data_IF_533160941037
#
_entry.id   IF_533160941037
#
_cell.length_a   1.000
_cell.length_b   1.000
_cell.length_c   1.000
_cell.angle_alpha   90.00
_cell.angle_beta   90.00
_cell.angle_gamma   90.00
#
_symmetry.space_group_name_H-M   'P 1'
#
loop_
_entity.id
_entity.type
_entity.pdbx_description
1 polymer ?
#
# COMPACT_ATOMS: atom_id res chain seq x y z
N UNK A 1 4.54 34.67 -18.55
CA UNK A 1 5.38 33.87 -17.38
C UNK A 1 4.41 33.73 -16.52
N UNK A 2 3.66 34.60 -16.01
CA UNK A 2 2.13 34.10 -15.11
C UNK A 2 1.76 32.91 -15.82
N UNK A 3 1.13 32.63 -17.08
CA UNK A 3 0.52 32.10 -17.87
C UNK A 3 1.03 30.37 -18.04
N UNK A 4 2.22 30.31 -17.68
CA UNK A 4 3.08 28.76 -17.89
C UNK A 4 2.72 28.34 -16.43
N UNK A 5 3.18 29.52 -15.20
CA UNK A 5 2.65 28.90 -13.79
C UNK A 5 1.49 28.39 -13.29
N UNK A 6 0.39 28.98 -14.37
CA UNK A 6 -1.11 28.78 -14.00
C UNK A 6 -1.00 27.19 -14.65
N UNK A 7 -0.17 27.28 -16.04
CA UNK A 7 -0.72 25.71 -16.74
C UNK A 7 -0.17 24.36 -15.94
N UNK A 8 1.66 24.73 -15.51
CA UNK A 8 2.43 23.79 -14.33
C UNK A 8 1.56 23.45 -13.53
N UNK A 9 0.70 24.52 -12.65
CA UNK A 9 0.21 24.40 -11.02
C UNK A 9 -1.24 23.41 -11.49
N UNK A 10 -1.79 23.77 -12.39
CA UNK A 10 -2.78 22.91 -13.08
C UNK A 10 -2.80 21.52 -13.40
N UNK A 11 -1.60 21.19 -13.32
CA UNK A 11 -0.93 19.26 -13.50
C UNK A 11 -1.17 18.97 -12.08
N UNK A 12 -0.71 19.66 -10.91
CA UNK A 12 -0.43 19.64 -9.96
C UNK A 12 0.93 19.62 -9.07
N UNK A 13 1.79 20.97 -10.34
CA UNK A 13 2.74 21.23 -9.60
C UNK A 13 2.82 22.32 -8.31
N UNK A 14 3.32 22.11 -7.27
CA UNK A 14 3.23 22.90 -6.36
C UNK A 14 3.69 24.68 -7.03
N UNK A 15 3.38 25.55 -6.70
CA UNK A 15 3.58 26.98 -6.95
C UNK A 15 4.64 27.36 -7.56
N UNK A 16 5.76 26.84 -6.14
CA UNK A 16 7.51 27.06 -5.91
C UNK A 16 8.20 25.78 -7.14
N UNK A 17 7.96 25.07 -7.32
CA UNK A 17 8.44 24.09 -8.46
C UNK A 17 7.89 24.42 -9.45
N UNK A 18 6.57 24.94 -9.96
CA UNK A 18 6.23 25.43 -10.93
C UNK A 18 7.35 26.71 -11.44
N UNK A 19 7.96 27.94 -10.79
CA UNK A 19 8.70 29.13 -10.59
C UNK A 19 10.06 28.26 -10.98
N UNK A 20 10.41 27.33 -10.29
CA UNK A 20 11.93 26.62 -10.18
C UNK A 20 12.03 26.04 -12.07
N UNK A 21 11.31 25.47 -12.76
CA UNK A 21 10.84 24.59 -13.64
C UNK A 21 11.43 25.72 -14.52
N UNK A 22 10.52 27.13 -14.33
CA UNK A 22 10.31 27.78 -15.92
C UNK A 22 12.08 28.92 -15.98
N UNK A 23 12.64 28.60 -14.95
CA UNK A 23 14.16 29.02 -14.81
C UNK A 23 15.05 27.32 -15.65
N UNK A 24 14.52 26.62 -16.76
CA UNK A 24 15.29 26.05 -16.93
C UNK A 24 14.32 26.52 -17.90
N UNK A 25 14.92 26.53 -19.48
CA UNK A 25 13.96 26.58 -20.75
C UNK A 25 13.87 25.28 -21.44
N UNK A 26 14.43 24.34 -21.25
CA UNK A 26 14.64 23.08 -21.90
C UNK A 26 13.19 22.24 -21.76
N UNK A 27 13.40 22.51 -20.04
CA UNK A 27 12.55 21.27 -19.32
C UNK A 27 11.04 22.30 -19.27
N UNK A 28 11.01 23.43 -19.57
CA UNK A 28 9.64 24.12 -19.60
C UNK A 28 9.06 24.00 -20.86
N UNK A 29 10.04 24.30 -22.31
CA UNK A 29 9.88 23.78 -23.13
C UNK A 29 8.78 22.80 -23.58
N UNK A 30 9.91 21.46 -23.08
CA UNK A 30 9.64 19.87 -23.23
C UNK A 30 7.91 19.73 -22.00
N UNK A 31 8.31 20.22 -21.21
CA UNK A 31 6.75 20.09 -20.34
C UNK A 31 5.77 20.68 -20.75
N UNK A 32 5.29 21.95 -21.50
CA UNK A 32 4.59 22.37 -22.01
C UNK A 32 3.90 21.44 -23.51
N UNK A 33 4.91 20.90 -23.99
CA UNK A 33 4.95 20.42 -25.30
C UNK A 33 4.02 18.83 -25.17
N UNK A 34 4.46 18.49 -23.70
CA UNK A 34 3.89 17.20 -23.00
C UNK A 34 2.39 17.37 -22.08
N UNK A 35 2.05 18.45 -21.97
CA UNK A 35 0.78 18.90 -21.25
C UNK A 35 -0.12 18.98 -22.10
N UNK A 36 0.16 19.75 -23.35
CA UNK A 36 -0.26 19.94 -24.41
C UNK A 36 -0.85 18.89 -25.30
N UNK A 37 0.31 17.63 -25.58
CA UNK A 37 0.09 16.44 -26.15
C UNK A 37 -1.00 15.95 -25.15
N UNK A 38 -0.68 15.74 -23.98
CA UNK A 38 -1.62 14.77 -22.88
C UNK A 38 -3.14 15.33 -23.01
N UNK A 39 -3.19 16.72 -23.04
CA UNK A 39 -4.93 17.51 -23.06
C UNK A 39 -5.44 16.98 -24.65
N UNK A 40 -4.82 16.74 -25.59
CA UNK A 40 -5.59 16.29 -26.54
C UNK A 40 -6.21 14.71 -26.30
N UNK A 41 -5.52 14.26 -25.30
CA UNK A 41 -6.03 12.58 -25.24
C UNK A 41 -7.16 13.09 -24.02
N UNK A 42 -7.18 13.29 -22.86
CA UNK A 42 -8.04 13.38 -21.91
C UNK A 42 -7.64 14.24 -20.54
N UNK A 43 -8.22 15.23 -19.85
CA UNK A 43 -7.85 15.82 -18.51
C UNK A 43 -6.87 15.66 -17.68
N UNK A 44 -5.42 16.11 -17.29
CA UNK A 44 -4.54 15.71 -16.47
C UNK A 44 -4.63 16.01 -15.15
N UNK A 45 -4.91 15.01 -14.48
CA UNK A 45 -4.90 15.07 -13.33
C UNK A 45 -3.44 15.02 -12.43
N UNK A 46 -3.12 15.29 -10.72
CA UNK A 46 -1.98 15.40 -10.19
C UNK A 46 -0.73 14.33 -10.60
N UNK A 47 -1.39 13.22 -11.02
CA UNK A 47 -0.46 11.91 -10.88
C UNK A 47 0.32 11.86 -11.90
N UNK A 48 -0.61 12.42 -13.24
CA UNK A 48 -0.26 12.09 -14.50
C UNK A 48 0.70 13.60 -15.07
N UNK A 49 0.51 14.52 -13.96
CA UNK A 49 1.08 16.00 -14.25
C UNK A 49 2.66 15.41 -13.57
N UNK A 50 2.34 14.80 -12.37
CA UNK A 50 4.16 13.98 -11.61
C UNK A 50 4.94 13.50 -12.89
N UNK A 51 3.95 12.35 -13.49
CA UNK A 51 5.24 11.69 -15.00
C UNK A 51 5.27 13.00 -15.85
N UNK A 52 4.42 13.14 -16.41
CA UNK A 52 4.39 14.35 -17.44
C UNK A 52 5.49 15.04 -17.01
N UNK A 53 5.89 16.03 -16.08
CA UNK A 53 7.12 16.56 -15.48
C UNK A 53 8.53 15.95 -15.40
N UNK A 54 8.71 14.53 -15.01
CA UNK A 54 9.48 13.86 -14.98
C UNK A 54 10.09 13.67 -16.41
N UNK A 55 8.74 13.01 -17.27
CA UNK A 55 9.02 12.65 -18.60
C UNK A 55 10.00 13.93 -19.14
N UNK A 56 9.68 15.35 -19.16
CA UNK A 56 9.97 16.57 -19.43
C UNK A 56 11.64 16.16 -18.67
N UNK A 57 11.76 16.24 -17.67
CA UNK A 57 13.12 16.36 -17.14
C UNK A 57 14.30 15.49 -17.27
N UNK A 58 13.95 14.44 -17.93
CA UNK A 58 14.87 13.11 -18.06
C UNK A 58 15.04 13.21 -19.59
N UNK A 59 13.70 13.79 -20.95
CA UNK A 59 13.84 13.07 -22.27
C UNK A 59 14.86 13.93 -22.74
N UNK A 60 16.36 12.84 -23.32
CA UNK A 60 17.33 13.61 -24.18
C UNK A 60 16.82 13.96 -25.64
N UNK A 61 17.72 15.32 -26.15
CA UNK A 61 17.16 15.20 -27.63
C UNK A 61 17.22 14.32 -28.76
N UNK A 62 18.00 13.25 -28.29
CA UNK A 62 18.35 12.11 -29.26
C UNK A 62 16.79 11.46 -29.19
N UNK A 63 16.05 11.32 -28.58
CA UNK A 63 14.76 10.57 -28.37
C UNK A 63 13.37 11.63 -28.08
N UNK A 64 13.47 12.88 -28.61
CA UNK A 64 12.18 13.71 -28.18
C UNK A 64 10.97 13.26 -29.08
N UNK A 65 11.64 12.70 -30.62
CA UNK A 65 10.84 12.41 -31.63
C UNK A 65 9.90 11.32 -30.94
N UNK A 66 10.25 10.66 -29.89
CA UNK A 66 9.05 9.77 -29.13
C UNK A 66 8.32 9.61 -28.10
N UNK A 67 8.23 11.30 -27.61
CA UNK A 67 7.45 12.31 -26.72
C UNK A 67 6.06 11.42 -27.07
N UNK A 68 4.93 12.05 -28.04
CA UNK A 68 4.07 12.06 -28.42
C UNK A 68 4.04 10.34 -27.80
N UNK A 69 4.10 9.77 -28.21
CA UNK A 69 4.19 8.27 -27.38
C UNK A 69 4.09 7.84 -26.02
N UNK A 70 5.39 8.31 -25.71
CA UNK A 70 5.33 8.33 -23.94
C UNK A 70 4.50 8.54 -23.05
N UNK A 71 3.72 10.29 -24.07
CA UNK A 71 2.92 11.17 -23.02
C UNK A 71 1.42 10.17 -23.61
N UNK A 72 1.00 9.69 -24.78
CA UNK A 72 -0.29 8.31 -24.83
C UNK A 72 -0.13 7.54 -23.66
N UNK A 73 1.50 6.82 -23.27
CA UNK A 73 1.48 5.55 -22.10
C UNK A 73 1.12 6.08 -21.23
N UNK A 74 1.69 7.15 -20.41
CA UNK A 74 1.51 7.50 -19.19
C UNK A 74 -0.06 8.17 -19.08
N UNK A 75 -0.56 9.04 -20.21
CA UNK A 75 -2.01 9.00 -20.28
C UNK A 75 -3.05 7.81 -19.89
N UNK A 76 -2.63 6.31 -20.88
CA UNK A 76 -3.10 5.34 -20.78
C UNK A 76 -2.74 4.29 -19.65
N UNK A 77 -1.96 5.04 -18.35
CA UNK A 77 -1.94 4.36 -17.50
C UNK A 77 -0.74 2.94 -17.75
N UNK A 78 -0.18 3.01 -18.96
CA UNK A 78 1.04 2.21 -19.18
C UNK A 78 1.98 2.03 -18.71
N UNK A 79 2.49 3.57 -18.31
CA UNK A 79 3.52 4.15 -17.64
C UNK A 79 3.36 4.62 -16.36
N UNK A 80 2.65 4.14 -15.30
CA UNK A 80 2.04 4.50 -14.07
C UNK A 80 3.26 4.91 -13.30
N UNK A 81 4.48 4.56 -13.23
CA UNK A 81 5.53 4.53 -12.38
C UNK A 81 6.56 5.50 -12.95
N UNK A 82 7.59 6.30 -12.05
CA UNK A 82 8.65 6.79 -12.34
C UNK A 82 9.53 5.70 -12.78
N UNK A 83 9.99 4.79 -12.58
CA UNK A 83 10.56 3.68 -12.37
C UNK A 83 10.12 2.78 -14.13
N UNK A 84 9.08 2.75 -14.52
CA UNK A 84 8.51 2.40 -16.04
C UNK A 84 9.28 3.08 -16.67
N UNK A 85 8.89 4.85 -16.49
CA UNK A 85 9.20 5.75 -17.57
C UNK A 85 10.58 6.12 -17.59
N UNK A 86 11.48 5.96 -16.43
CA UNK A 86 13.19 5.33 -16.64
C UNK A 86 13.27 4.78 -17.67
N UNK A 87 13.08 3.52 -17.04
CA UNK A 87 13.38 2.11 -17.98
C UNK A 87 13.13 2.28 -19.40
N UNK A 88 11.73 3.31 -20.02
CA UNK A 88 11.89 3.23 -21.45
C UNK A 88 12.23 4.47 -21.68
N UNK A 89 12.76 5.59 -20.97
CA UNK A 89 13.70 6.53 -21.48
C UNK A 89 15.11 6.04 -21.98
N UNK A 90 15.44 4.75 -20.91
CA UNK A 90 16.73 4.49 -21.31
C UNK A 90 16.86 3.31 -22.55
N UNK A 91 15.22 2.34 -22.36
CA UNK A 91 15.50 1.57 -23.72
C UNK A 91 15.80 2.56 -25.05
N UNK A 92 15.07 3.47 -25.25
CA UNK A 92 14.89 4.57 -26.12
C UNK A 92 16.30 4.66 -26.52
N UNK A 93 17.42 5.35 -25.90
CA UNK A 93 18.43 6.04 -25.78
C UNK A 93 19.59 4.81 -26.30
N UNK A 94 19.65 3.54 -25.67
CA UNK A 94 20.04 2.68 -26.04
C UNK A 94 20.04 2.01 -27.37
N UNK A 95 19.16 2.13 -27.91
CA UNK A 95 18.32 2.03 -29.05
C UNK A 95 17.75 3.26 -30.04
N UNK A 96 18.59 4.29 -30.63
CA UNK A 96 18.27 5.20 -31.52
C UNK A 96 18.15 5.29 -33.04
N UNK A 97 17.92 3.89 -33.32
CA UNK A 97 17.88 3.66 -34.93
C UNK A 97 16.57 3.58 -35.04
N UNK A 98 15.78 4.19 -36.01
CA UNK A 98 15.04 4.67 -36.29
C UNK A 98 13.23 3.90 -36.77
N UNK A 99 13.93 2.92 -36.61
CA UNK A 99 12.63 1.63 -36.66
C UNK A 99 12.21 0.94 -35.09
N UNK A 100 11.10 1.94 -33.74
CA UNK A 100 11.02 1.25 -32.96
C UNK A 100 10.07 0.02 -32.64
N UNK A 101 11.20 -1.07 -32.29
CA UNK A 101 10.34 -2.30 -31.89
C UNK A 101 9.18 -1.29 -30.64
N UNK A 102 8.01 -1.37 -30.95
CA UNK A 102 7.34 -1.20 -29.66
C UNK A 102 7.60 -2.44 -28.89
N UNK A 103 6.84 -3.91 -29.13
CA UNK A 103 6.96 -5.07 -28.14
C UNK A 103 8.10 -4.96 -27.19
N UNK A 104 9.48 -4.63 -27.59
CA UNK A 104 10.44 -4.78 -26.97
C UNK A 104 10.55 -3.85 -26.23
N UNK A 105 9.90 -2.14 -26.20
CA UNK A 105 10.17 -1.07 -25.62
C UNK A 105 9.03 -1.61 -24.16
N UNK A 106 7.87 -1.96 -24.62
CA UNK A 106 7.01 -2.62 -23.88
C UNK A 106 7.42 -3.35 -22.72
N UNK A 107 7.93 -4.83 -23.29
CA UNK A 107 8.70 -5.24 -22.44
C UNK A 107 10.14 -4.36 -20.90
N UNK A 108 10.79 -3.83 -22.10
CA UNK A 108 11.65 -3.27 -21.52
C UNK A 108 11.13 -2.17 -20.10
N UNK A 109 10.03 -1.50 -20.60
CA UNK A 109 9.25 -0.79 -19.34
C UNK A 109 8.11 -1.32 -18.58
N UNK A 110 8.45 -2.55 -18.61
CA UNK A 110 7.02 -2.98 -17.54
C UNK A 110 5.65 -3.43 -18.06
N UNK A 111 5.35 -2.44 -19.12
CA UNK A 111 4.01 -2.66 -19.70
C UNK A 111 2.87 -3.48 -19.88
N UNK A 112 2.45 -3.66 -18.91
CA UNK A 112 1.07 -4.43 -18.79
C UNK A 112 1.17 -5.40 -17.83
N UNK A 113 2.97 -5.58 -16.82
CA UNK A 113 3.17 -5.98 -15.70
C UNK A 113 2.27 -5.60 -14.86
N UNK A 114 1.30 -6.58 -13.82
CA UNK A 114 0.79 -6.25 -12.72
C UNK A 114 1.30 -6.92 -11.76
N UNK A 115 1.51 -6.32 -10.54
CA UNK A 115 2.34 -7.08 -9.63
C UNK A 115 0.74 -6.93 -8.38
N UNK A 116 0.38 -8.03 -8.36
CA UNK A 116 -0.91 -8.42 -7.21
C UNK A 116 0.14 -8.31 -5.73
N UNK A 117 -1.29 -7.94 -4.93
CA UNK A 117 -0.73 -8.27 -3.29
C UNK A 117 -0.41 -9.14 -2.81
N UNK A 118 -0.99 -10.38 -3.55
CA UNK A 118 -0.56 -11.29 -3.12
C UNK A 118 0.95 -12.16 -3.64
N UNK A 119 1.58 -11.70 -4.75
CA UNK A 119 2.95 -11.77 -5.30
C UNK A 119 3.57 -10.96 -4.27
N UNK A 120 3.20 -10.28 -3.74
CA UNK A 120 4.08 -8.78 -2.78
C UNK A 120 4.31 -9.91 -1.42
N UNK A 121 3.31 -10.49 -1.24
CA UNK A 121 3.17 -11.31 0.67
C UNK A 121 4.10 -12.28 -0.14
N UNK A 122 3.56 -12.77 -1.10
CA UNK A 122 4.73 -14.54 -1.14
C UNK A 122 5.96 -14.16 -1.34
N UNK A 123 6.37 -12.87 -1.88
CA UNK A 123 7.83 -12.51 -2.04
C UNK A 123 8.55 -12.26 -0.98
N UNK A 124 7.64 -11.21 -0.17
CA UNK A 124 8.36 -10.74 1.39
C UNK A 124 8.03 -11.87 2.22
N UNK A 125 7.53 -12.62 2.38
CA UNK A 125 7.19 -14.03 3.38
C UNK A 125 8.47 -15.00 2.74
N UNK A 126 8.74 -15.00 1.78
CA UNK A 126 9.65 -15.98 0.76
C UNK A 126 11.36 -15.53 1.67
N UNK A 127 11.57 -13.99 1.44
CA UNK A 127 12.90 -13.22 1.60
C UNK A 127 12.80 -13.19 3.86
N UNK A 128 11.82 -13.10 3.87
CA UNK A 128 11.89 -12.89 5.55
C UNK A 128 12.21 -14.34 6.20
N UNK A 129 11.55 -15.53 5.54
CA UNK A 129 11.64 -16.89 5.98
C UNK A 129 13.73 -16.97 5.73
N UNK A 130 14.23 -16.48 4.59
CA UNK A 130 15.57 -16.48 4.68
C UNK A 130 15.93 -16.01 5.47
N UNK A 131 15.69 -14.81 6.14
CA UNK A 131 16.57 -13.56 7.07
C UNK A 131 15.78 -14.19 8.45
N UNK A 132 14.99 -14.94 8.99
CA UNK A 132 14.32 -15.34 9.87
C UNK A 132 15.29 -15.54 11.34
N UNK A 133 15.84 -16.14 11.02
CA UNK A 133 17.12 -16.29 12.55
C UNK A 133 17.60 -15.09 12.58
N UNK A 134 18.37 -14.19 11.74
CA UNK A 134 18.94 -12.53 12.66
C UNK A 134 17.56 -11.78 13.02
N UNK A 135 16.59 -11.79 12.35
CA UNK A 135 15.32 -10.92 12.11
C UNK A 135 14.87 -11.54 14.16
N UNK A 136 14.96 -12.30 14.43
CA UNK A 136 14.27 -13.23 15.53
C UNK A 136 16.00 -12.23 16.82
N UNK A 137 17.21 -12.75 16.23
CA UNK A 137 17.94 -12.02 17.29
C UNK A 137 18.12 -10.89 17.28
N UNK A 138 18.15 -10.04 15.90
CA UNK A 138 19.08 -8.52 16.04
C UNK A 138 17.22 -7.66 16.16
N UNK A 139 15.84 -8.64 16.28
CA UNK A 139 14.60 -7.72 16.56
C UNK A 139 14.35 -6.44 15.43
N UNK A 140 13.88 -5.44 15.76
CA UNK A 140 14.06 -4.01 14.70
C UNK A 140 15.14 -3.57 14.83
N UNK A 141 16.16 -3.78 15.34
CA UNK A 141 17.60 -3.63 15.10
C UNK A 141 18.53 -4.00 13.53
N UNK A 142 17.70 -5.28 13.24
CA UNK A 142 17.99 -5.57 11.98
C UNK A 142 17.31 -4.53 10.80
N UNK A 143 18.14 -4.67 9.48
CA UNK A 143 18.05 -3.55 8.37
C UNK A 143 17.56 -4.27 7.62
N UNK A 144 15.70 -3.99 7.75
CA UNK A 144 14.58 -4.39 7.06
C UNK A 144 14.98 -3.72 6.01
N UNK A 145 16.05 -2.79 5.32
CA UNK A 145 16.22 -2.31 3.55
C UNK A 145 16.51 -3.57 3.00
N UNK A 146 17.16 -4.42 3.55
CA UNK A 146 17.90 -5.41 2.80
C UNK A 146 16.24 -6.24 2.17
N UNK A 147 15.96 -6.76 2.91
CA UNK A 147 14.65 -7.30 2.56
C UNK A 147 13.80 -6.34 1.62
N UNK A 148 13.73 -5.24 1.80
CA UNK A 148 12.94 -4.57 0.77
C UNK A 148 13.61 -4.38 -0.60
N UNK A 149 15.03 -4.33 -0.57
CA UNK A 149 16.44 -4.70 -1.56
C UNK A 149 15.86 -5.52 -2.23
N UNK A 150 15.87 -7.03 -1.70
CA UNK A 150 15.71 -8.11 -2.54
C UNK A 150 14.20 -8.23 -2.75
N UNK A 151 13.37 -7.89 -2.16
CA UNK A 151 11.35 -7.97 -2.79
C UNK A 151 11.87 -7.24 -4.00
N UNK A 152 12.46 -6.10 -3.99
CA UNK A 152 12.06 -5.06 -4.96
C UNK A 152 13.15 -5.27 -6.38
N UNK A 153 14.40 -6.94 -6.18
CA UNK A 153 14.90 -7.44 -6.93
C UNK A 153 14.45 -8.54 -8.07
N UNK A 154 13.15 -8.78 -7.03
CA UNK A 154 12.32 -9.64 -7.86
C UNK A 154 11.27 -9.24 -8.54
N UNK A 155 10.70 -8.74 -7.73
CA UNK A 155 9.26 -7.85 -7.97
C UNK A 155 9.83 -6.20 -9.16
N UNK A 156 10.27 -6.24 -9.83
CA UNK A 156 11.09 -4.91 -10.10
C UNK A 156 10.09 -3.96 -10.42
N UNK A 157 8.85 -4.11 -10.48
CA UNK A 157 7.88 -3.40 -11.09
C UNK A 157 6.54 -3.08 -9.55
N UNK A 158 6.64 -3.80 -8.72
CA UNK A 158 5.85 -3.97 -8.17
C UNK A 158 5.94 -1.96 -7.00
N UNK A 159 4.87 -1.78 -6.53
CA UNK A 159 5.02 -0.39 -5.54
C UNK A 159 5.22 -0.47 -4.07
N UNK A 160 6.40 0.51 -4.13
CA UNK A 160 7.28 0.68 -3.11
C UNK A 160 6.61 0.63 -1.67
N UNK A 161 5.42 0.96 -2.01
CA UNK A 161 4.82 1.72 -0.63
C UNK A 161 3.95 0.18 -0.15
N UNK A 162 2.91 -0.71 -1.13
CA UNK A 162 3.03 -1.61 -0.79
C UNK A 162 4.17 -2.44 -0.23
N UNK A 163 5.46 -2.82 -1.07
CA UNK A 163 6.36 -3.89 -0.48
C UNK A 163 6.64 -3.57 1.10
N UNK A 164 6.56 -2.20 1.40
CA UNK A 164 7.42 -1.49 2.28
C UNK A 164 6.04 -1.99 3.35
N UNK A 165 5.07 -1.50 3.53
CA UNK A 165 3.84 -2.27 4.05
C UNK A 165 3.82 -3.28 4.24
N UNK A 166 3.30 -4.09 3.46
CA UNK A 166 3.80 -5.33 3.78
C UNK A 166 4.93 -6.09 4.49
N UNK A 167 6.66 -6.07 4.36
CA UNK A 167 7.46 -5.93 5.37
C UNK A 167 7.43 -5.39 6.89
N UNK A 168 6.65 -4.15 6.36
CA UNK A 168 6.44 -3.35 7.90
C UNK A 168 5.48 -4.91 8.97
N UNK A 169 4.20 -5.05 8.30
CA UNK A 169 3.09 -5.89 8.44
C UNK A 169 3.75 -7.23 9.23
N UNK A 170 4.42 -7.62 8.13
CA UNK A 170 5.15 -9.31 8.37
C UNK A 170 6.05 -9.68 9.43
N UNK A 171 6.93 -8.53 9.68
CA UNK A 171 8.32 -8.06 10.89
C UNK A 171 7.14 -8.30 11.94
N UNK A 172 6.15 -7.12 12.24
CA UNK A 172 5.31 -7.30 13.06
C UNK A 172 4.65 -8.32 13.39
N UNK A 173 4.41 -9.23 12.83
CA UNK A 173 3.82 -10.51 13.05
C UNK A 173 4.47 -11.51 13.48
N UNK A 174 5.60 -11.50 13.13
CA UNK A 174 6.98 -12.19 13.36
C UNK A 174 7.48 -11.86 14.69
N UNK A 175 7.83 -10.42 15.25
CA UNK A 175 8.88 -10.10 15.86
C UNK A 175 7.57 -9.60 17.22
N UNK A 176 6.37 -9.07 17.04
CA UNK A 176 5.15 -8.43 18.25
C UNK A 176 5.94 -6.99 18.30
N UNK A 177 5.33 -5.93 19.16
CA UNK A 177 5.46 -4.59 19.44
C UNK A 177 7.45 -4.72 19.23
N UNK A 178 7.44 -2.88 18.95
CA UNK A 178 8.60 -2.30 19.40
C UNK A 178 8.72 -2.22 21.07
N UNK A 179 9.84 -2.97 21.82
CA UNK A 179 10.18 -2.90 22.61
C UNK A 179 10.98 -1.79 23.49
N UNK A 180 11.04 -1.12 24.64
CA UNK A 180 11.98 -0.23 24.66
C UNK A 180 13.38 -0.28 24.39
N UNK A 181 14.09 -1.81 24.98
CA UNK A 181 15.21 -2.15 24.27
C UNK A 181 15.42 -2.11 22.88
N UNK A 182 14.28 -2.39 21.88
CA UNK A 182 14.16 -2.30 20.51
C UNK A 182 14.51 -0.75 20.23
N UNK A 183 14.53 0.29 20.93
CA UNK A 183 14.35 1.96 20.86
C UNK A 183 16.18 2.27 21.05
N UNK A 184 17.05 1.02 22.04
CA UNK A 184 18.09 1.58 22.44
C UNK A 184 18.89 1.26 21.25
N UNK A 185 20.39 2.08 21.41
CA UNK A 185 21.30 1.67 20.20
C UNK A 185 22.10 0.55 20.44
N UNK A 186 22.30 -0.42 19.71
CA UNK A 186 23.38 -1.34 19.82
C UNK A 186 24.38 -0.87 20.80
N UNK A 187 24.82 -1.63 21.45
CA UNK A 187 26.27 -1.44 22.63
C UNK A 187 27.33 -1.69 21.41
N UNK A 188 27.96 -0.77 20.60
CA UNK A 188 28.87 -0.71 19.90
C UNK A 188 30.10 -0.58 20.92
N UNK A 189 30.73 -1.73 20.74
CA UNK A 189 31.99 -1.58 21.32
C UNK A 189 33.26 -0.34 21.07
N UNK A 190 34.01 0.44 21.65
CA UNK A 190 34.93 1.04 20.82
C UNK A 190 34.67 2.53 20.16
N UNK A 191 35.15 3.09 21.24
CA UNK A 191 35.33 4.33 20.74
C UNK A 191 35.15 5.24 19.79
N UNK A 192 34.82 6.12 18.62
CA UNK A 192 35.43 7.67 19.12
C UNK A 192 34.33 8.60 19.07
N UNK A 193 34.27 9.81 19.96
CA UNK A 193 32.89 10.83 20.03
C UNK A 193 33.55 11.82 19.15
N UNK A 194 32.68 12.16 18.35
CA UNK A 194 32.45 13.93 18.65
C UNK A 194 30.63 14.50 18.48
N UNK A 195 30.28 15.06 19.11
CA UNK A 195 29.16 15.62 19.27
C UNK A 195 29.31 17.18 18.20
N UNK A 196 27.47 16.74 17.70
CA UNK A 196 27.25 17.91 17.69
C UNK A 196 25.37 17.81 17.60
N UNK A 197 25.18 18.60 18.89
CA UNK A 197 23.53 18.60 19.42
C UNK A 197 22.99 19.73 18.67
N UNK A 198 21.59 19.27 17.72
CA UNK A 198 21.21 20.42 17.57
C UNK A 198 19.64 19.80 18.25
N UNK A 199 18.88 20.54 19.04
CA UNK A 199 17.66 20.32 19.33
C UNK A 199 16.77 21.24 18.52
N UNK A 200 14.84 20.73 18.23
CA UNK A 200 14.42 21.84 18.15
C UNK A 200 12.80 20.60 18.13
N UNK A 201 11.99 20.86 19.19
CA UNK A 201 10.76 20.83 19.35
C UNK A 201 9.73 20.34 18.03
N UNK A 202 8.44 19.06 18.42
CA UNK A 202 7.28 19.60 17.45
C UNK A 202 6.24 20.54 17.36
N UNK A 203 6.23 21.13 16.60
CA UNK A 203 4.88 22.10 16.46
C UNK A 203 3.71 21.17 16.04
N UNK A 204 2.78 21.84 16.73
CA UNK A 204 1.41 21.23 16.87
C UNK A 204 0.99 22.96 15.94
N UNK A 205 0.09 22.39 14.84
CA UNK A 205 -1.07 23.58 14.41
C UNK A 205 -2.25 22.18 13.92
N UNK A 206 -3.49 23.01 14.57
CA UNK A 206 -4.94 22.87 14.16
C UNK A 206 -4.80 23.62 13.08
N UNK A 207 -5.81 22.64 12.42
CA UNK A 207 -7.30 23.73 11.66
C UNK A 207 -8.45 22.52 11.58
N UNK A 208 -9.95 23.03 11.60
CA UNK A 208 -11.03 22.73 11.97
C UNK A 208 -11.67 22.77 11.03
N UNK A 209 -13.08 22.09 11.05
CA UNK A 209 -13.99 22.06 11.15
C UNK A 209 -14.61 21.40 9.17
N UNK A 210 -15.59 20.68 8.90
CA UNK A 210 -16.92 21.20 9.61
C UNK A 210 -18.26 19.68 9.55
N UNK A 211 -19.11 20.00 9.92
CA UNK A 211 -19.90 18.36 10.12
C UNK A 211 -21.22 18.48 8.98
N UNK A 212 -21.87 17.24 8.68
CA UNK A 212 -23.20 16.83 8.63
C UNK A 212 -23.43 17.49 7.66
N UNK A 213 -24.24 16.54 6.62
CA UNK A 213 -25.72 16.18 6.48
C UNK A 213 -26.16 15.39 6.08
N UNK A 214 -27.46 14.63 6.89
CA UNK A 214 -27.93 13.34 6.43
C UNK A 214 -28.33 13.28 5.35
N UNK A 215 -28.56 11.75 4.41
CA UNK A 215 -29.47 11.75 3.80
C UNK A 215 -29.84 9.85 3.68
N UNK A 216 -30.92 9.87 4.08
CA UNK A 216 -31.72 8.21 4.39
C UNK A 216 -31.90 7.36 2.84
N UNK A 217 -31.58 6.16 2.93
CA UNK A 217 -31.59 4.71 2.72
C UNK A 217 -32.29 4.99 1.08
N UNK A 218 -31.82 4.58 0.33
CA UNK A 218 -32.60 4.29 -0.98
C UNK A 218 -31.60 3.05 -1.85
N UNK A 219 -32.15 1.86 -1.16
CA UNK A 219 -31.43 0.94 -2.64
C UNK A 219 -31.91 0.32 -3.58
N UNK A 220 -31.76 1.42 -4.83
CA UNK A 220 -32.07 0.66 -6.11
C UNK A 220 -31.03 0.86 -7.24
N UNK A 221 -30.58 -1.01 -7.30
CA UNK A 221 -30.49 -1.55 -8.49
C UNK A 221 -29.80 -2.40 -8.18
N UNK A 222 -31.16 -3.19 -8.99
CA UNK A 222 -30.49 -4.85 -9.59
C UNK A 222 -29.39 -5.44 -10.00
N UNK A 223 -28.28 -5.32 -9.37
CA UNK A 223 -27.25 -5.95 -9.94
C UNK A 223 -26.52 -6.84 -9.14
N UNK A 224 -25.58 -7.71 -9.42
CA UNK A 224 -25.52 -8.59 -8.62
C UNK A 224 -24.18 -7.83 -7.51
N UNK A 225 -24.68 -7.59 -6.69
CA UNK A 225 -23.74 -6.89 -5.71
C UNK A 225 -22.86 -7.65 -4.99
N UNK A 226 -21.22 -7.80 -5.55
CA UNK A 226 -20.74 -8.49 -4.31
C UNK A 226 -20.58 -8.07 -2.88
N UNK A 227 -20.26 -9.48 -2.19
CA UNK A 227 -20.54 -9.17 -0.63
C UNK A 227 -19.06 -8.13 -0.21
N UNK A 228 -17.86 -8.18 -0.98
CA UNK A 228 -16.94 -7.16 -1.15
C UNK A 228 -17.60 -6.38 -1.23
N UNK A 229 -18.23 -5.38 -1.91
CA UNK A 229 -18.78 -4.36 -2.65
C UNK A 229 -19.99 -3.75 -1.22
N UNK A 230 -20.58 -4.84 -0.58
CA UNK A 230 -21.33 -4.55 0.61
C UNK A 230 -20.22 -3.80 1.49
N UNK A 231 -19.00 -4.70 1.73
CA UNK A 231 -18.44 -4.82 3.12
C UNK A 231 -17.42 -3.54 3.08
N UNK A 232 -17.48 -3.24 1.93
CA UNK A 232 -16.35 -1.89 1.42
C UNK A 232 -16.96 -0.57 2.12
N UNK A 233 -18.49 -0.95 2.14
CA UNK A 233 -19.36 0.57 1.78
C UNK A 233 -20.18 0.52 3.77
N UNK A 234 -19.66 -0.55 4.22
CA UNK A 234 -20.14 -0.69 6.11
C UNK A 234 -19.50 0.70 7.19
N UNK A 235 -20.08 1.57 7.07
CA UNK A 235 -19.53 2.01 8.34
C UNK A 235 -19.21 1.70 9.32
N UNK A 236 -17.90 1.16 9.41
CA UNK A 236 -17.66 0.89 10.73
C UNK A 236 -16.55 1.55 11.28
N UNK A 237 -15.78 1.64 12.56
CA UNK A 237 -15.27 2.31 13.48
C UNK A 237 -13.44 2.20 12.02
N UNK A 238 -12.33 2.52 12.21
CA UNK A 238 -10.92 2.82 12.48
C UNK A 238 -10.83 2.18 12.87
N UNK A 239 -9.44 0.88 13.03
CA UNK A 239 -8.60 0.42 14.23
C UNK A 239 -8.06 1.80 14.99
N UNK A 240 -8.51 1.46 16.45
CA UNK A 240 -7.93 2.30 17.51
C UNK A 240 -8.94 3.25 17.92
N UNK A 241 -9.93 3.66 17.10
CA UNK A 241 -11.20 4.51 17.35
C UNK A 241 -12.64 4.14 18.28
N UNK A 242 -12.17 2.79 18.64
CA UNK A 242 -13.72 2.24 19.23
C UNK A 242 -13.90 2.95 20.11
N UNK A 243 -13.62 3.99 20.88
CA UNK A 243 -14.73 4.45 21.36
C UNK A 243 -15.67 5.37 20.78
N UNK A 244 -15.15 6.13 19.28
CA UNK A 244 -16.60 6.60 18.65
C UNK A 244 -17.87 6.04 18.18
N UNK A 245 -17.78 4.32 18.55
CA UNK A 245 -18.87 3.39 18.07
C UNK A 245 -20.40 3.36 19.35
N UNK A 246 -21.32 3.43 18.97
CA UNK A 246 -22.17 3.42 19.70
C UNK A 246 -22.40 2.76 20.93
N UNK A 247 -22.60 2.81 22.09
CA UNK A 247 -22.44 1.87 23.20
C UNK A 247 -21.10 1.98 23.79
N UNK A 248 -20.19 2.34 23.42
CA UNK A 248 -18.77 1.94 23.77
C UNK A 248 -18.56 2.69 25.10
N UNK A 249 -18.05 2.68 25.77
CA UNK A 249 -17.78 3.05 26.88
C UNK A 249 -16.52 3.57 27.78
N UNK A 250 -16.22 4.71 27.84
CA UNK A 250 -14.97 5.63 27.75
C UNK A 250 -14.32 5.54 29.07
N UNK A 251 -13.72 4.32 29.67
CA UNK A 251 -12.89 4.44 31.16
C UNK A 251 -11.76 5.64 30.62
N UNK A 252 -11.14 5.95 32.13
CA UNK A 252 -9.92 7.02 32.23
C UNK A 252 -8.65 6.12 31.52
N UNK A 253 -9.11 4.77 31.35
CA UNK A 253 -7.58 3.78 30.84
C UNK A 253 -7.99 3.36 29.26
N UNK A 254 -8.91 3.87 28.49
CA UNK A 254 -9.17 3.85 27.45
C UNK A 254 -8.09 4.09 26.39
N UNK A 255 -8.17 5.26 26.55
CA UNK A 255 -7.16 5.90 25.54
C UNK A 255 -5.61 5.33 25.76
N UNK A 256 -5.12 4.95 26.77
CA UNK A 256 -4.33 3.99 26.87
C UNK A 256 -4.05 2.43 26.41
N UNK A 257 -4.87 2.32 26.71
CA UNK A 257 -5.40 0.92 26.22
C UNK A 257 -5.63 1.02 24.12
N UNK A 258 -5.86 1.78 23.82
CA UNK A 258 -6.25 1.85 22.72
C UNK A 258 -4.84 2.22 22.14
N UNK A 259 -3.32 2.68 22.81
CA UNK A 259 -2.14 3.28 21.81
C UNK A 259 -1.96 1.74 22.31
N UNK A 260 -1.60 0.87 23.53
CA UNK A 260 -1.59 -0.15 23.42
C UNK A 260 -2.21 -1.31 22.44
N UNK A 261 -3.28 -1.60 21.94
CA UNK A 261 -3.50 -1.85 20.90
C UNK A 261 -3.05 -1.63 19.59
N UNK A 262 -2.97 -0.90 19.40
CA UNK A 262 -2.40 -0.05 18.16
C UNK A 262 -0.80 -0.15 18.08
N UNK A 263 -0.12 -0.43 19.07
CA UNK A 263 1.37 -0.69 19.05
C UNK A 263 1.39 -2.09 18.36
N UNK A 264 0.45 -3.01 19.21
CA UNK A 264 0.61 -4.55 18.84
C UNK A 264 -0.07 -4.82 17.65
N UNK A 265 -1.17 -4.12 16.93
CA UNK A 265 -1.86 -4.40 15.63
C UNK A 265 -1.25 -3.50 14.79
N UNK A 266 -0.48 -2.79 14.73
CA UNK A 266 -0.08 -1.85 13.66
C UNK A 266 -1.25 -0.51 13.05
N UNK A 267 -2.57 -0.82 13.93
CA UNK A 267 -3.76 -0.11 13.40
C UNK A 267 -4.42 -1.16 11.93
N UNK A 268 -3.99 -2.25 11.84
CA UNK A 268 -4.22 -3.34 11.10
C UNK A 268 -5.74 -3.83 11.50
N UNK A 269 -6.30 -4.08 10.39
CA UNK A 269 -8.29 -4.58 11.10
C UNK A 269 -7.77 -5.90 11.39
N UNK A 270 -8.69 -6.59 12.21
CA UNK A 270 -8.16 -7.74 13.07
C UNK A 270 -9.56 -8.49 13.26
N UNK A 271 -10.45 -9.53 12.60
CA UNK A 271 -11.50 -10.04 12.68
C UNK A 271 -11.15 -11.53 13.61
N UNK A 272 -12.14 -11.96 13.48
CA UNK A 272 -12.39 -13.34 13.64
C UNK A 272 -13.47 -14.50 13.19
N UNK A 273 -13.38 -15.67 12.97
CA UNK A 273 -14.26 -16.56 12.53
C UNK A 273 -14.16 -17.60 14.19
N UNK A 274 -14.99 -17.80 14.81
CA UNK A 274 -14.88 -18.41 15.67
C UNK A 274 -16.05 -19.94 15.69
N UNK A 275 -16.10 -20.82 15.37
CA UNK A 275 -16.80 -22.38 15.22
C UNK A 275 -16.20 -23.16 16.75
N UNK A 276 -17.47 -23.35 16.79
CA UNK A 276 -17.61 -24.52 17.89
C UNK A 276 -15.87 -25.79 16.96
N UNK A 277 -15.39 -26.53 17.79
CA UNK A 277 -14.65 -27.50 16.93
C UNK A 277 -15.38 -28.79 16.46
N UNK A 278 -16.44 -29.35 17.39
CA UNK A 278 -16.99 -30.57 16.99
C UNK A 278 -18.63 -30.10 15.95
N UNK A 279 -18.58 -28.84 15.31
CA UNK A 279 -20.10 -28.08 14.54
C UNK A 279 -20.05 -28.33 13.42
N UNK A 280 -21.25 -28.66 13.15
CA UNK A 280 -21.33 -28.97 11.77
C UNK A 280 -21.46 -27.39 11.41
N UNK A 281 -20.56 -26.97 9.72
CA UNK A 281 -20.83 -25.95 9.08
C UNK A 281 -22.21 -26.12 8.11
N UNK A 282 -22.99 -25.18 8.53
CA UNK A 282 -24.07 -25.01 7.34
C UNK A 282 -24.41 -23.65 6.46
N UNK A 283 -25.33 -23.55 5.54
CA UNK A 283 -25.34 -22.38 4.96
C UNK A 283 -25.41 -21.24 5.59
N UNK A 284 -25.97 -21.04 7.13
CA UNK A 284 -25.59 -19.93 7.97
C UNK A 284 -24.30 -19.09 8.21
N UNK A 285 -23.19 -20.03 8.46
CA UNK A 285 -21.84 -19.68 8.65
C UNK A 285 -21.49 -19.59 6.92
N UNK A 286 -21.89 -19.61 5.94
CA UNK A 286 -21.62 -19.04 5.09
C UNK A 286 -21.30 -17.28 4.95
N UNK A 287 -22.34 -16.84 5.55
CA UNK A 287 -22.74 -15.61 5.60
C UNK A 287 -21.28 -15.39 6.82
N UNK A 288 -21.45 -15.97 8.05
CA UNK A 288 -20.33 -15.71 8.79
C UNK A 288 -18.70 -15.38 8.29
N UNK A 289 -18.88 -16.61 7.72
CA UNK A 289 -17.32 -16.61 6.80
C UNK A 289 -16.91 -15.59 6.02
N UNK A 290 -18.23 -15.19 5.56
CA UNK A 290 -17.65 -13.81 4.37
C UNK A 290 -17.60 -12.57 4.95
N UNK A 291 -18.46 -12.60 6.15
CA UNK A 291 -18.29 -11.14 7.15
C UNK A 291 -17.33 -11.10 7.72
N UNK A 292 -16.40 -11.91 7.94
CA UNK A 292 -15.55 -11.74 8.77
C UNK A 292 -14.18 -11.81 8.27
N UNK A 293 -14.28 -12.60 6.94
CA UNK A 293 -13.03 -13.05 6.25
C UNK A 293 -13.33 -11.82 4.80
N UNK A 294 -14.27 -11.54 5.03
CA UNK A 294 -14.43 -10.26 3.54
C UNK A 294 -14.36 -9.62 4.34
N UNK A 295 -14.82 -9.06 5.39
CA UNK A 295 -13.73 -7.85 5.89
C UNK A 295 -12.70 -7.65 6.12
N UNK A 296 -11.96 -8.85 6.62
CA UNK A 296 -10.58 -8.43 6.51
C UNK A 296 -10.26 -8.18 5.58
N UNK A 297 -10.36 -9.09 4.16
CA UNK A 297 -9.84 -8.95 3.14
C UNK A 297 -10.11 -7.32 2.22
N UNK A 298 -11.21 -7.07 2.37
CA UNK A 298 -11.59 -5.70 1.96
C UNK A 298 -10.89 -4.58 2.71
N UNK A 299 -9.97 -4.53 3.97
CA UNK A 299 -10.02 -3.44 4.66
C UNK A 299 -8.35 -3.98 4.92
N UNK A 300 -7.01 -4.60 3.94
CA UNK A 300 -5.98 -5.17 4.32
C UNK A 300 -5.78 -5.40 5.69
N UNK A 301 -7.00 -6.35 6.31
CA UNK A 301 -6.60 -7.01 7.49
C UNK A 301 -6.19 -8.45 7.55
N UNK A 302 -6.36 -9.04 8.80
CA UNK A 302 -6.41 -10.43 8.93
C UNK A 302 -7.64 -11.05 9.54
N UNK A 303 -8.18 -12.13 9.06
CA UNK A 303 -8.70 -13.09 9.87
C UNK A 303 -8.22 -14.62 10.58
N UNK A 304 -8.77 -14.14 12.17
CA UNK A 304 -8.29 -15.54 12.62
C UNK A 304 -9.68 -17.01 12.55
N UNK A 305 -8.95 -18.16 12.33
CA UNK A 305 -9.58 -19.08 12.43
C UNK A 305 -9.92 -19.77 13.88
N UNK A 306 -10.39 -18.91 14.91
CA UNK A 306 -10.44 -18.89 16.68
C UNK A 306 -11.56 -20.42 16.85
N UNK A 307 -11.14 -21.65 16.86
CA UNK A 307 -11.89 -22.69 17.70
C UNK A 307 -12.46 -22.46 18.92
N UNK A 308 -13.93 -22.58 19.18
CA UNK A 308 -14.38 -22.19 20.10
C UNK A 308 -14.37 -23.58 21.34
N UNK A 309 -13.12 -23.64 21.66
CA UNK A 309 -12.95 -25.05 22.87
C UNK A 309 -13.25 -25.15 23.94
N UNK A 310 -14.26 -23.77 24.14
CA UNK A 310 -14.57 -23.80 25.52
C UNK A 310 -14.94 -25.14 26.55
N UNK A 311 -15.46 -26.44 25.86
CA UNK A 311 -15.83 -27.45 26.26
C UNK A 311 -14.81 -28.57 26.03
N UNK A 312 -14.65 -29.10 27.31
CA UNK A 312 -13.51 -30.71 27.29
C UNK A 312 -13.92 -31.31 26.27
N UNK A 313 -14.63 -32.01 25.53
CA UNK A 313 -15.21 -32.92 24.55
C UNK A 313 -14.24 -33.44 24.47
N UNK A 314 -14.39 -35.04 23.88
CA UNK A 314 -13.49 -35.34 22.83
C UNK A 314 -13.58 -34.88 21.45
N UNK A 315 -12.72 -33.92 20.86
CA UNK A 315 -12.52 -33.55 19.66
C UNK A 315 -12.58 -34.33 18.22
N UNK A 316 -13.81 -34.78 17.07
CA UNK A 316 -13.34 -35.26 16.04
C UNK A 316 -12.54 -34.48 15.32
N UNK A 317 -11.61 -35.16 15.29
CA UNK A 317 -10.81 -34.49 13.77
C UNK A 317 -11.48 -34.23 12.71
N UNK A 318 -12.18 -35.03 12.27
CA UNK A 318 -12.87 -35.01 11.14
C UNK A 318 -13.74 -33.49 10.99
N UNK A 319 -14.38 -33.00 11.60
CA UNK A 319 -14.93 -32.19 11.89
C UNK A 319 -13.84 -30.37 11.63
N UNK A 320 -12.62 -30.51 12.68
CA UNK A 320 -11.91 -29.62 12.52
C UNK A 320 -11.07 -29.64 11.27
N UNK A 321 -10.54 -30.49 11.13
CA UNK A 321 -10.30 -30.27 9.54
C UNK A 321 -11.85 -30.10 8.22
N UNK A 322 -13.21 -30.62 8.36
CA UNK A 322 -13.97 -29.76 7.83
C UNK A 322 -14.07 -28.52 7.76
N UNK A 323 -14.24 -27.55 9.23
CA UNK A 323 -14.36 -26.68 8.99
C UNK A 323 -13.62 -25.83 8.40
N UNK A 324 -11.95 -26.40 8.42
CA UNK A 324 -11.13 -24.79 7.92
C UNK A 324 -11.15 -25.68 6.33
N UNK A 325 -11.80 -26.92 5.92
CA UNK A 325 -11.46 -27.00 4.32
C UNK A 325 -12.61 -26.31 3.77
N UNK A 326 -13.71 -25.83 4.16
CA UNK A 326 -15.42 -25.20 4.17
C UNK A 326 -14.55 -23.85 4.10
N UNK A 327 -13.77 -23.34 4.76
CA UNK A 327 -13.16 -21.90 4.97
C UNK A 327 -12.48 -21.57 3.70
N UNK A 328 -11.47 -22.52 3.43
CA UNK A 328 -10.32 -22.89 2.58
C UNK A 328 -11.75 -22.72 0.84
N UNK A 329 -12.15 -23.74 0.82
CA UNK A 329 -13.36 -23.77 -0.17
C UNK A 329 -14.03 -22.70 -0.41
N UNK A 330 -14.35 -21.98 0.55
CA UNK A 330 -14.65 -20.23 0.06
C UNK A 330 -14.08 -19.51 -0.68
N UNK A 331 -12.42 -20.03 -0.49
CA UNK A 331 -12.16 -18.98 -0.88
C UNK A 331 -11.17 -18.13 -0.10
N UNK A 332 -11.26 -17.84 1.19
CA UNK A 332 -10.53 -17.59 2.48
C UNK A 332 -9.36 -18.46 2.71
N UNK A 333 -8.21 -17.48 3.40
CA UNK A 333 -7.20 -18.33 3.98
C UNK A 333 -6.76 -17.69 5.70
N UNK A 334 -7.26 -18.42 6.82
CA UNK A 334 -6.50 -18.08 7.98
C UNK A 334 -5.69 -17.34 8.27
N UNK A 335 -5.35 -16.72 8.66
CA UNK A 335 -3.98 -15.81 8.97
C UNK A 335 -3.17 -16.82 10.18
N UNK A 336 -4.31 -17.22 10.52
CA UNK A 336 -3.74 -18.12 12.20
C UNK A 336 -5.10 -18.78 12.94
N UNK A 337 -4.93 -20.13 13.19
CA UNK A 337 -5.34 -20.84 13.71
C UNK A 337 -5.28 -20.67 15.16
#
# INVERSE_FOLDING_TARGET
>A
MSDLVELFVSIGLKEQKAKETLKNPAVSSNLKICIDEARKIQDVNSEDGILLYHLASKIKPQVTQHLPLLVEWIMAKKLSSQQRLDAALQYLLSNPAGDLNVNALKEASGVGINVTPEEIEDAVENIINKHKGELIEKRYRYNSGLIMQAVNSKLKWADGKAVKNEVDLQILDLLGPKTEEDLTPAKKGGKNVTANKVKAEPKVDKKTSSSKDIHQNGIESEGLVSITDVLSKVNFHNPGENYKTDGYVVTPNTMKHMQEHLKVTGGQVRTRFPPEPNGILHIGHAKAININFGYAAVNNGVCFLRYDDTNPEKEEEKFFIGIRNMVEWLGYKPFKV
#
